data_IF_035301822675
#
_entry.id   IF_035301822675
#
_cell.length_a   1.000
_cell.length_b   1.000
_cell.length_c   1.000
_cell.angle_alpha   90.00
_cell.angle_beta   90.00
_cell.angle_gamma   90.00
#
_symmetry.space_group_name_H-M   'P 1'
#
loop_
_entity.id
_entity.type
_entity.pdbx_description
1 polymer ?
#
# COMPACT_ATOMS: atom_id res chain seq x y z
N UNK A 1 18.59 -4.59 -8.68
CA UNK A 1 18.70 -4.62 -10.09
C UNK A 1 17.80 -3.02 -9.74
N UNK A 2 18.14 -1.80 -11.27
CA UNK A 2 17.56 -0.93 -10.83
C UNK A 2 16.46 -1.13 -12.11
N UNK A 3 15.22 -0.87 -12.84
CA UNK A 3 14.31 -1.19 -13.63
C UNK A 3 13.92 0.29 -13.66
N UNK A 4 13.08 0.67 -14.86
CA UNK A 4 11.88 1.72 -15.41
C UNK A 4 10.97 1.09 -16.19
N UNK A 5 9.93 1.15 -15.27
CA UNK A 5 8.49 0.84 -16.78
C UNK A 5 7.90 1.97 -17.25
N UNK A 6 8.39 2.16 -18.43
CA UNK A 6 7.26 3.43 -19.34
C UNK A 6 6.05 2.83 -19.44
N UNK A 7 5.07 3.74 -19.63
CA UNK A 7 3.72 3.81 -19.94
C UNK A 7 3.23 4.65 -20.64
N UNK A 8 3.55 4.80 -22.08
CA UNK A 8 3.03 5.55 -23.12
C UNK A 8 2.05 5.62 -23.59
N UNK A 9 0.89 6.66 -23.82
CA UNK A 9 0.03 7.00 -24.56
C UNK A 9 -0.17 7.76 -25.18
N UNK A 10 -1.29 8.05 -26.53
CA UNK A 10 -1.19 8.75 -27.51
C UNK A 10 -2.90 9.48 -27.03
N UNK A 11 -2.59 10.79 -26.27
CA UNK A 11 -3.97 11.08 -25.94
C UNK A 11 -4.43 12.59 -27.43
N UNK A 12 -5.21 12.62 -28.22
CA UNK A 12 -5.81 12.94 -29.38
C UNK A 12 -4.21 13.72 -30.02
N UNK A 13 -3.14 12.88 -30.51
CA UNK A 13 -2.28 13.43 -31.11
C UNK A 13 -1.18 13.62 -30.15
N UNK A 14 -1.12 13.97 -29.27
CA UNK A 14 0.11 13.96 -27.80
C UNK A 14 0.54 12.71 -27.30
N UNK A 15 1.70 12.67 -27.61
CA UNK A 15 2.66 11.53 -26.48
C UNK A 15 2.79 11.90 -24.86
N UNK A 16 2.21 10.96 -24.16
CA UNK A 16 2.66 11.32 -22.80
C UNK A 16 3.27 9.83 -22.79
N UNK A 17 3.74 10.20 -21.68
CA UNK A 17 4.80 9.01 -20.77
C UNK A 17 4.93 8.93 -19.61
N UNK A 18 4.50 8.44 -18.82
CA UNK A 18 4.44 7.84 -17.09
C UNK A 18 5.93 6.95 -17.24
N UNK A 19 6.44 7.27 -16.00
CA UNK A 19 7.70 6.72 -15.69
C UNK A 19 7.95 6.34 -14.45
N UNK A 20 7.00 5.06 -14.37
CA UNK A 20 7.59 4.04 -13.06
C UNK A 20 8.67 3.44 -12.91
N UNK A 21 9.52 4.09 -12.10
CA UNK A 21 11.15 3.86 -11.12
C UNK A 21 10.64 2.54 -10.58
N UNK A 22 11.59 1.51 -10.52
CA UNK A 22 11.55 0.21 -9.89
C UNK A 22 13.11 0.20 -9.55
N UNK A 23 12.95 -0.38 -8.35
CA UNK A 23 14.44 -1.06 -7.10
C UNK A 23 14.49 -2.72 -6.87
N UNK A 24 14.70 -3.64 -7.24
CA UNK A 24 14.96 -4.64 -6.83
C UNK A 24 16.00 -5.70 -5.84
N UNK A 25 16.59 -4.40 -5.04
CA UNK A 25 17.46 -4.12 -4.38
C UNK A 25 16.77 -4.47 -2.74
N UNK A 26 17.38 -6.10 -2.28
CA UNK A 26 16.85 -6.03 -0.70
C UNK A 26 18.32 -5.89 0.30
N UNK A 27 17.57 -5.94 1.36
CA UNK A 27 18.34 -5.72 2.75
C UNK A 27 18.22 -7.07 3.57
N UNK A 28 18.92 -7.04 4.56
CA UNK A 28 18.95 -7.81 5.90
C UNK A 28 17.54 -7.76 6.62
N UNK A 29 17.17 -6.03 6.73
CA UNK A 29 16.07 -5.47 7.67
C UNK A 29 14.70 -5.97 6.28
N UNK A 30 14.89 -5.54 5.06
CA UNK A 30 13.57 -5.90 4.18
C UNK A 30 14.42 -6.79 3.12
N UNK A 31 13.80 -8.23 3.57
CA UNK A 31 14.70 -9.23 2.60
C UNK A 31 13.55 -9.51 1.58
N UNK A 32 11.97 -9.12 1.51
CA UNK A 32 11.30 -9.19 0.24
C UNK A 32 11.53 -7.83 -0.38
N UNK A 33 12.29 -6.76 -0.17
CA UNK A 33 13.04 -5.45 -1.02
C UNK A 33 12.23 -4.27 0.00
N UNK A 34 13.71 -3.36 -0.55
CA UNK A 34 13.82 -1.97 0.24
C UNK A 34 12.33 -1.20 -0.38
N UNK A 35 11.95 -1.33 -1.77
CA UNK A 35 10.99 -0.79 -2.45
C UNK A 35 9.97 -1.40 -2.46
N UNK A 36 9.46 -2.63 -1.21
CA UNK A 36 8.12 -2.91 -1.50
C UNK A 36 7.55 -2.80 0.02
N UNK A 37 6.22 -3.41 -0.25
CA UNK A 37 5.47 -3.26 1.16
C UNK A 37 6.38 -3.91 2.37
N UNK A 38 6.27 -3.09 3.19
CA UNK A 38 7.37 -4.11 4.46
C UNK A 38 6.19 -4.81 5.26
N UNK A 39 7.26 -5.60 6.34
CA UNK A 39 6.53 -6.10 7.30
C UNK A 39 5.10 -5.60 7.60
N UNK A 40 5.16 -4.68 8.51
CA UNK A 40 3.93 -4.35 9.12
C UNK A 40 2.71 -3.97 8.30
N UNK A 41 2.81 -4.15 6.79
CA UNK A 41 1.51 -4.08 5.88
C UNK A 41 1.47 -5.32 5.21
N UNK A 42 2.40 -6.43 5.85
CA UNK A 42 2.22 -7.45 4.95
C UNK A 42 0.75 -8.38 4.65
N UNK A 43 0.08 -8.04 5.74
CA UNK A 43 -1.21 -8.94 6.71
C UNK A 43 -2.30 -7.97 5.98
N UNK A 44 -2.01 -6.97 4.82
CA UNK A 44 -2.63 -6.22 3.89
C UNK A 44 -2.18 -6.77 2.38
N UNK A 45 -1.43 -6.34 2.35
CA UNK A 45 -0.73 -6.42 1.10
C UNK A 45 0.95 -6.72 0.82
N UNK A 46 1.01 -8.23 0.70
CA UNK A 46 2.33 -8.30 0.56
C UNK A 46 3.09 -8.57 -0.91
N UNK A 47 2.32 -8.42 -1.69
CA UNK A 47 2.94 -8.50 -3.36
C UNK A 47 3.37 -6.52 -3.80
N UNK A 48 4.21 -7.15 -4.46
CA UNK A 48 4.62 -5.58 -4.94
C UNK A 48 3.74 -5.09 -5.81
N UNK A 49 3.94 -3.43 -5.27
CA UNK A 49 3.21 -2.66 -6.34
C UNK A 49 3.25 -2.81 -7.15
N UNK A 50 2.18 -2.81 -8.09
CA UNK A 50 1.85 -2.92 -10.21
C UNK A 50 1.58 -1.57 -10.69
N UNK A 51 1.65 -1.31 -11.47
CA UNK A 51 1.36 -0.74 -12.35
C UNK A 51 0.01 -0.09 -12.01
N UNK A 52 -1.17 -0.53 -11.31
CA UNK A 52 -2.65 0.17 -11.23
C UNK A 52 -2.21 0.97 -10.11
N UNK A 53 -1.10 0.44 -8.91
CA UNK A 53 -1.16 1.13 -7.78
C UNK A 53 -0.31 2.39 -8.09
N UNK A 54 1.13 2.29 -9.23
CA UNK A 54 2.18 3.78 -9.29
C UNK A 54 0.89 4.76 -10.23
N UNK A 55 -0.40 4.12 -10.94
CA UNK A 55 -1.23 5.10 -11.43
C UNK A 55 -2.24 6.00 -10.32
N UNK A 56 -2.32 5.46 -8.64
CA UNK A 56 -3.35 5.66 -8.01
C UNK A 56 -4.83 5.12 -7.44
N UNK A 57 -4.33 3.94 -8.16
CA UNK A 57 -5.81 2.85 -8.01
C UNK A 57 -5.39 1.90 -6.87
N UNK A 58 -6.07 1.23 -6.35
CA UNK A 58 -5.75 0.05 -5.39
C UNK A 58 -5.87 -1.15 -6.02
N UNK A 59 -5.51 -1.99 -5.92
CA UNK A 59 -6.10 -3.05 -6.15
C UNK A 59 -5.58 -4.28 -4.93
N UNK A 60 -6.92 -4.70 -4.02
CA UNK A 60 -6.79 -5.48 -2.93
C UNK A 60 -6.86 -6.65 -3.55
N UNK A 61 -6.00 -7.65 -2.57
CA UNK A 61 -6.19 -9.13 -2.58
C UNK A 61 -7.63 -9.47 -2.24
N UNK A 62 -8.40 -10.54 -3.49
CA UNK A 62 -9.69 -11.10 -3.19
C UNK A 62 -9.86 -11.53 -1.75
N UNK A 63 -9.30 -11.80 -1.00
CA UNK A 63 -9.32 -12.66 0.02
C UNK A 63 -9.44 -11.33 1.70
N UNK A 64 -9.11 -10.57 0.77
CA UNK A 64 -9.10 -9.36 1.93
C UNK A 64 -10.53 -9.47 2.26
N UNK A 65 -11.84 -8.93 1.65
CA UNK A 65 -13.27 -8.57 1.56
C UNK A 65 -13.77 -9.91 2.93
N UNK A 66 -13.23 -10.94 2.92
CA UNK A 66 -13.74 -11.96 3.96
C UNK A 66 -13.01 -11.32 5.28
N UNK A 67 -11.74 -11.31 4.97
CA UNK A 67 -10.77 -11.19 5.86
C UNK A 67 -11.19 -9.79 6.63
N UNK A 68 -11.92 -8.75 5.87
CA UNK A 68 -11.82 -7.22 6.62
C UNK A 68 -13.39 -7.56 7.39
N UNK A 69 -14.21 -8.25 6.67
CA UNK A 69 -15.08 -8.93 7.56
C UNK A 69 -15.39 -9.37 9.00
N UNK A 70 -14.15 -10.66 9.28
CA UNK A 70 -13.79 -10.92 10.68
C UNK A 70 -13.43 -9.99 11.17
N UNK A 71 -12.53 -8.99 10.92
CA UNK A 71 -12.01 -8.17 11.64
C UNK A 71 -13.01 -7.11 11.96
N UNK A 72 -14.07 -6.92 11.40
CA UNK A 72 -15.63 -5.68 11.60
C UNK A 72 -16.14 -6.71 12.76
N UNK A 73 -16.55 -7.72 12.60
CA UNK A 73 -16.78 -8.82 13.78
C UNK A 73 -16.82 -8.77 14.91
N UNK A 74 -15.08 -9.46 14.97
CA UNK A 74 -14.15 -9.46 16.45
C UNK A 74 -14.42 -7.37 17.03
N UNK A 75 -14.24 -6.80 15.92
CA UNK A 75 -14.33 -5.15 16.74
C UNK A 75 -16.08 -4.79 17.55
N UNK A 76 -17.00 -5.67 16.74
CA UNK A 76 -18.09 -5.78 17.19
C UNK A 76 -18.82 -7.02 18.52
N UNK A 77 -18.04 -7.25 18.83
CA UNK A 77 -17.66 -8.67 19.66
C UNK A 77 -18.27 -9.42 19.19
N UNK A 78 -19.15 -9.75 17.77
CA UNK A 78 -19.63 -10.93 17.54
C UNK A 78 -19.08 -12.33 17.47
N UNK A 79 -17.24 -11.68 17.39
CA UNK A 79 -16.73 -13.20 16.99
C UNK A 79 -15.47 -13.22 17.38
N UNK A 80 -14.59 -14.17 17.34
CA UNK A 80 -13.16 -13.94 17.97
C UNK A 80 -12.50 -14.66 16.47
N UNK A 81 -13.30 -14.81 15.36
CA UNK A 81 -12.75 -15.67 14.39
C UNK A 81 -12.34 -14.69 13.67
N UNK A 82 -10.59 -14.24 13.70
CA UNK A 82 -9.93 -13.29 13.35
C UNK A 82 -8.47 -14.36 12.58
N UNK A 83 -8.38 -14.16 11.29
CA UNK A 83 -6.83 -14.70 10.34
C UNK A 83 -5.47 -14.14 11.46
N UNK A 84 -5.17 -15.14 11.73
CA UNK A 84 -3.90 -15.28 12.61
C UNK A 84 -3.23 -14.10 11.91
N UNK A 85 -2.38 -13.53 10.73
CA UNK A 85 -1.97 -12.86 10.21
C UNK A 85 -2.61 -10.83 10.76
N UNK A 86 -3.75 -10.93 10.72
CA UNK A 86 -4.83 -9.91 11.54
C UNK A 86 -4.96 -9.68 12.66
N UNK A 87 -4.57 -10.86 13.25
CA UNK A 87 -4.95 -10.62 14.85
C UNK A 87 -4.18 -9.60 16.03
N UNK A 88 -2.76 -9.67 15.54
CA UNK A 88 -2.39 -8.22 16.46
C UNK A 88 -3.23 -6.82 15.62
N UNK A 89 -3.38 -6.69 14.49
CA UNK A 89 -3.86 -4.87 14.00
C UNK A 89 -5.57 -5.17 14.67
N UNK A 90 -6.01 -6.21 14.37
CA UNK A 90 -7.51 -6.42 15.14
C UNK A 90 -7.32 -6.02 16.56
N UNK A 91 -6.48 -6.22 17.32
CA UNK A 91 -6.35 -6.21 18.62
C UNK A 91 -5.79 -4.71 18.98
N UNK A 92 -4.85 -4.16 18.17
CA UNK A 92 -4.58 -2.60 18.27
C UNK A 92 -6.12 -1.69 17.73
N UNK A 93 -6.94 -2.32 16.70
CA UNK A 93 -8.02 -1.49 16.69
C UNK A 93 -8.57 -1.64 17.65
N UNK A 94 -9.21 -2.47 18.36
CA UNK A 94 -9.83 -2.81 19.55
C UNK A 94 -9.27 -1.72 20.31
N UNK A 95 -8.28 -1.73 21.18
CA UNK A 95 -7.12 -0.92 22.08
C UNK A 95 -7.64 0.86 21.31
N UNK A 96 -7.60 1.01 20.32
CA UNK A 96 -7.76 2.10 19.71
C UNK A 96 -9.06 2.94 19.92
N UNK A 97 -10.11 1.85 19.26
CA UNK A 97 -11.33 2.51 19.09
C UNK A 97 -12.52 2.04 20.37
N UNK A 98 -11.84 1.16 20.78
CA UNK A 98 -12.70 0.64 22.21
C UNK A 98 -13.56 -0.40 21.30
N UNK A 99 -14.73 -1.16 21.82
CA UNK A 99 -15.53 -1.89 21.66
C UNK A 99 -16.61 -1.12 20.90
N UNK A 100 -17.29 -1.68 19.43
CA UNK A 100 -18.26 -0.73 18.93
C UNK A 100 -19.23 -1.33 18.76
N UNK A 101 -20.71 -1.06 19.07
CA UNK A 101 -21.61 -1.45 18.84
C UNK A 101 -22.22 -1.28 17.46
N UNK A 102 -22.20 -0.39 16.75
CA UNK A 102 -22.31 0.19 15.70
C UNK A 102 -21.92 -0.66 14.25
N UNK A 103 -22.54 -1.55 13.21
CA UNK A 103 -21.86 -2.32 12.13
C UNK A 103 -21.24 -1.22 11.05
N UNK A 104 -21.77 -0.05 11.20
CA UNK A 104 -21.55 0.71 9.96
C UNK A 104 -20.68 1.56 10.48
N UNK A 105 -20.40 1.86 12.21
CA UNK A 105 -18.94 2.71 12.35
C UNK A 105 -17.94 1.57 12.31
N UNK A 106 -17.98 0.16 12.78
CA UNK A 106 -16.65 -0.78 12.35
C UNK A 106 -16.49 -0.54 11.28
N UNK A 107 -17.46 -1.02 9.90
CA UNK A 107 -17.21 -1.02 8.98
C UNK A 107 -15.89 0.24 8.29
N UNK A 108 -16.04 1.41 8.67
CA UNK A 108 -15.91 2.78 8.35
C UNK A 108 -14.37 3.40 9.15
N UNK A 109 -14.43 2.25 10.27
CA UNK A 109 -13.04 2.74 11.12
C UNK A 109 -11.57 1.58 10.18
N UNK A 110 -12.57 0.64 10.17
CA UNK A 110 -11.82 -1.01 9.09
C UNK A 110 -11.34 -0.51 7.83
N UNK A 111 -12.23 0.46 7.30
CA UNK A 111 -11.63 1.43 5.90
C UNK A 111 -10.77 2.01 5.86
N UNK A 112 -10.75 2.75 6.79
CA UNK A 112 -9.87 4.09 7.07
C UNK A 112 -8.65 3.32 7.27
N UNK A 113 -8.60 2.65 8.47
CA UNK A 113 -7.20 1.83 8.79
C UNK A 113 -6.71 1.04 7.54
N UNK A 114 -7.23 0.55 6.88
CA UNK A 114 -6.84 -0.40 5.66
C UNK A 114 -6.33 0.65 4.84
N UNK A 115 -6.91 2.05 4.73
CA UNK A 115 -6.74 2.79 3.83
C UNK A 115 -5.25 3.96 4.69
N UNK A 116 -4.74 4.18 5.62
CA UNK A 116 -3.60 4.13 5.78
C UNK A 116 -2.52 3.29 5.77
N UNK A 117 -2.87 1.72 5.72
CA UNK A 117 -2.00 1.05 5.65
C UNK A 117 -2.05 0.76 4.39
N UNK A 118 -2.16 1.07 3.04
CA UNK A 118 -2.08 0.80 1.39
C UNK A 118 -1.39 1.98 1.05
N UNK A 119 -1.79 3.03 1.76
CA UNK A 119 -0.96 4.32 1.73
C UNK A 119 0.68 4.11 2.58
N UNK A 120 0.95 3.81 3.62
CA UNK A 120 2.03 2.96 4.27
C UNK A 120 2.99 2.36 3.27
N UNK A 121 1.83 1.19 2.71
CA UNK A 121 2.74 0.05 1.17
C UNK A 121 3.14 0.83 0.40
N UNK A 122 2.56 2.46 -0.40
CA UNK A 122 3.06 2.78 -1.41
C UNK A 122 3.86 3.96 -0.78
N UNK A 123 4.06 3.94 0.09
CA UNK A 123 5.49 4.96 0.79
C UNK A 123 6.66 4.02 0.90
N UNK A 124 6.49 3.07 1.55
CA UNK A 124 7.13 1.62 1.25
C UNK A 124 8.08 2.09 0.01
N UNK A 125 7.12 1.34 -0.88
CA UNK A 125 7.57 1.18 -2.35
C UNK A 125 8.07 2.33 -3.53
N UNK A 126 7.88 3.60 -3.07
CA UNK A 126 8.30 4.47 -3.40
C UNK A 126 9.87 4.94 -3.37
N UNK A 127 10.42 5.13 -5.04
CA UNK A 127 11.86 4.73 -5.03
C UNK A 127 12.44 6.51 -4.39
N UNK A 128 11.36 7.61 -4.26
CA UNK A 128 11.92 8.81 -4.35
C UNK A 128 11.29 9.16 -3.16
N UNK A 129 11.28 9.16 -2.02
CA UNK A 129 10.37 9.48 -0.35
C UNK A 129 10.33 10.92 -0.11
N UNK A 130 11.65 11.67 -0.55
CA UNK A 130 12.03 12.98 -0.53
C UNK A 130 11.72 13.77 -1.71
N UNK A 131 11.07 14.80 -1.54
CA UNK A 131 10.46 15.88 -2.86
C UNK A 131 11.83 16.45 -3.37
N UNK A 132 12.75 16.99 -2.53
CA UNK A 132 13.97 17.38 -3.23
C UNK A 132 14.78 16.62 -3.86
N UNK A 133 14.79 14.96 -3.23
CA UNK A 133 15.79 13.87 -4.25
C UNK A 133 15.06 14.06 -5.32
N UNK A 134 14.11 14.03 -5.54
CA UNK A 134 12.86 13.61 -6.54
C UNK A 134 13.52 14.69 -7.78
N UNK A 135 13.22 16.28 -7.18
CA UNK A 135 13.42 17.76 -8.43
C UNK A 135 15.62 17.40 -8.26
N UNK A 136 15.91 16.66 -7.75
CA UNK A 136 17.13 16.44 -7.86
C UNK A 136 17.19 15.67 -9.22
N UNK A 137 16.68 14.76 -9.09
CA UNK A 137 17.13 13.90 -10.48
C UNK A 137 16.47 14.03 -11.53
N UNK A 138 15.27 14.73 -11.63
CA UNK A 138 14.31 15.87 -12.70
C UNK A 138 15.22 16.52 -13.37
N UNK A 139 15.85 17.20 -12.09
CA UNK A 139 17.21 18.69 -13.11
C UNK A 139 18.36 17.77 -13.17
N UNK A 140 18.29 16.70 -12.48
CA UNK A 140 20.05 15.96 -13.41
C UNK A 140 19.61 14.93 -14.84
N UNK A 141 18.53 15.21 -15.28
CA UNK A 141 17.56 14.36 -16.22
C UNK A 141 17.79 15.47 -17.50
N UNK A 142 17.15 16.96 -16.93
CA UNK A 142 16.57 17.89 -17.50
C UNK A 142 18.56 18.29 -18.18
N UNK A 143 19.09 18.54 -17.23
CA UNK A 143 20.81 19.25 -17.33
C UNK A 143 21.40 18.40 -18.55
N UNK A 144 21.44 17.00 -19.08
CA UNK A 144 22.21 16.43 -19.90
C UNK A 144 21.80 16.09 -21.19
N UNK A 145 21.00 17.15 -21.60
CA UNK A 145 20.22 17.23 -22.85
C UNK A 145 20.90 18.86 -23.69
#
# INVERSE_FOLDING_TARGET
>A
HNTITPIARNVSGVFEIDLALRNNRTSAEHPYGIFHPHADVHHIKKENIGLIEVMGLAVLPPRLKTELAEVTEFLLGQSDAVEAHHREWAEQLKTEYGELSEPEQAESIVRKELGQKFVKALEDAGVFKDREAFMRFIRTINHQG
#
